data_IF_947758744492
#
_entry.id   IF_947758744492
#
_cell.length_a   1.000
_cell.length_b   1.000
_cell.length_c   1.000
_cell.angle_alpha   90.00
_cell.angle_beta   90.00
_cell.angle_gamma   90.00
#
_symmetry.space_group_name_H-M   'P 1'
#
loop_
_entity.id
_entity.type
_entity.pdbx_description
1 polymer ?
#
# COMPACT_ATOMS: atom_id res chain seq x y z
N UNK A 1 5.74 2.29 -18.68
CA UNK A 1 4.58 1.72 -18.49
C UNK A 1 3.28 2.34 -17.85
N UNK A 2 1.98 1.73 -17.74
CA UNK A 2 0.81 2.64 -17.47
C UNK A 2 0.52 1.57 -16.21
N UNK A 3 1.03 1.79 -14.69
CA UNK A 3 1.10 0.90 -13.98
C UNK A 3 0.07 1.19 -12.98
N UNK A 4 -1.02 2.66 -13.01
CA UNK A 4 -2.61 2.21 -12.69
C UNK A 4 -2.87 1.37 -13.09
N UNK A 5 -3.06 1.38 -14.88
CA UNK A 5 -4.15 0.44 -15.80
C UNK A 5 -3.65 -1.06 -15.80
N UNK A 6 -2.21 -1.29 -15.30
CA UNK A 6 -1.90 -2.49 -14.81
C UNK A 6 -2.92 -2.62 -13.57
N UNK A 7 -2.74 -1.85 -12.45
CA UNK A 7 -3.26 -2.43 -11.16
C UNK A 7 -4.42 -2.82 -11.22
N UNK A 8 -5.41 -2.01 -12.33
CA UNK A 8 -6.63 -2.04 -12.62
C UNK A 8 -7.35 -3.68 -12.90
N UNK A 9 -5.98 -4.02 -14.23
CA UNK A 9 -5.99 -5.27 -14.71
C UNK A 9 -6.53 -6.54 -13.63
N UNK A 10 -4.62 -6.26 -13.06
CA UNK A 10 -4.37 -7.39 -11.95
C UNK A 10 -5.51 -7.21 -10.97
N UNK A 11 -6.24 -6.41 -10.12
CA UNK A 11 -7.30 -6.10 -9.44
C UNK A 11 -8.85 -7.08 -10.02
N UNK A 12 -8.90 -6.70 -11.12
CA UNK A 12 -10.00 -7.71 -11.59
C UNK A 12 -9.70 -9.35 -12.28
N UNK A 13 -8.81 -9.37 -12.38
CA UNK A 13 -8.24 -10.52 -13.25
C UNK A 13 -6.91 -11.43 -12.45
N UNK A 14 -6.63 -11.28 -11.31
CA UNK A 14 -5.51 -11.35 -10.82
C UNK A 14 -4.49 -12.90 -11.26
N UNK A 15 -5.61 -14.09 -11.75
CA UNK A 15 -4.73 -15.12 -11.98
C UNK A 15 -4.53 -15.24 -13.45
N UNK A 16 -4.84 -14.23 -14.24
CA UNK A 16 -4.36 -13.77 -15.65
C UNK A 16 -3.53 -13.65 -15.63
N UNK A 17 -2.41 -12.72 -14.62
CA UNK A 17 -1.55 -12.51 -14.60
C UNK A 17 -0.29 -13.35 -13.67
N UNK A 18 -0.88 -14.88 -12.80
CA UNK A 18 0.02 -15.81 -12.80
C UNK A 18 0.01 -15.24 -11.08
N UNK A 19 -0.92 -14.26 -10.76
CA UNK A 19 -1.21 -13.98 -9.08
C UNK A 19 -2.15 -14.37 -8.94
N UNK A 20 -2.30 -15.26 -7.16
CA UNK A 20 -3.38 -15.85 -6.66
C UNK A 20 -4.03 -14.72 -6.21
N UNK A 21 -5.47 -15.18 -5.42
CA UNK A 21 -6.29 -14.53 -5.01
C UNK A 21 -6.01 -14.12 -3.13
N UNK A 22 -4.55 -14.22 -3.48
CA UNK A 22 -4.17 -14.00 -1.77
C UNK A 22 -3.48 -12.54 -1.55
N UNK A 23 -4.01 -11.90 -0.76
CA UNK A 23 -3.22 -10.78 -0.53
C UNK A 23 -1.76 -10.55 -0.31
N UNK A 24 -0.77 -11.66 0.22
CA UNK A 24 0.57 -12.01 0.51
C UNK A 24 0.68 -12.16 -1.33
N UNK A 25 -0.01 -12.90 -2.17
CA UNK A 25 0.35 -12.90 -3.93
C UNK A 25 0.33 -11.61 -4.66
N UNK A 26 -0.67 -11.05 -4.43
CA UNK A 26 -0.88 -9.55 -4.57
C UNK A 26 0.26 -8.53 -4.32
N UNK A 27 0.66 -8.23 -3.16
CA UNK A 27 1.40 -7.21 -2.58
C UNK A 27 2.74 -7.45 -3.20
N UNK A 28 2.95 -9.06 -3.28
CA UNK A 28 4.63 -9.51 -4.03
C UNK A 28 4.46 -9.29 -5.56
N UNK A 29 3.47 -8.99 -5.81
CA UNK A 29 3.69 -9.10 -7.33
C UNK A 29 3.48 -7.14 -7.78
N UNK A 30 3.21 -6.15 -6.40
CA UNK A 30 2.77 -4.95 -6.69
C UNK A 30 4.24 -4.74 -5.88
N UNK A 31 5.08 -5.63 -5.21
CA UNK A 31 6.47 -4.88 -5.04
C UNK A 31 7.62 -5.27 -5.92
N UNK A 32 7.09 -6.77 -6.86
CA UNK A 32 7.95 -7.12 -7.76
C UNK A 32 7.86 -5.97 -8.91
N UNK A 33 6.95 -5.26 -9.33
CA UNK A 33 6.79 -4.47 -10.24
C UNK A 33 7.36 -2.98 -9.60
N UNK A 34 7.62 -2.68 -8.46
CA UNK A 34 8.77 -1.81 -7.90
C UNK A 34 10.24 -2.11 -8.39
N UNK A 35 9.84 -2.96 -7.89
CA UNK A 35 11.77 -3.81 -8.10
C UNK A 35 12.06 -3.66 -9.51
N UNK A 36 10.87 -3.94 -10.37
CA UNK A 36 11.41 -3.69 -11.49
C UNK A 36 11.57 -2.76 -12.19
N UNK A 37 10.99 -1.22 -11.24
CA UNK A 37 11.04 0.05 -12.25
C UNK A 37 12.74 0.41 -10.84
N UNK A 38 13.51 -0.25 -10.08
CA UNK A 38 14.61 0.23 -9.84
C UNK A 38 14.27 0.68 -8.43
N UNK A 39 13.20 0.12 -7.87
CA UNK A 39 12.44 0.72 -6.44
C UNK A 39 12.10 2.11 -6.28
N UNK A 40 11.59 2.57 -7.51
CA UNK A 40 11.03 4.10 -7.45
C UNK A 40 9.76 4.20 -7.81
N UNK A 41 8.80 2.89 -8.34
CA UNK A 41 7.49 3.12 -8.15
C UNK A 41 6.63 3.32 -7.21
N UNK A 42 7.01 2.85 -6.16
CA UNK A 42 6.37 3.38 -5.02
C UNK A 42 6.70 4.22 -4.06
N UNK A 43 8.03 4.95 -4.48
CA UNK A 43 8.85 6.15 -3.49
C UNK A 43 7.52 7.05 -2.78
N UNK A 44 7.74 7.42 -1.69
CA UNK A 44 6.45 8.60 -1.52
C UNK A 44 5.47 7.14 -0.91
N UNK A 45 5.10 6.07 -0.96
CA UNK A 45 3.67 5.28 -0.84
C UNK A 45 3.61 5.19 0.80
N UNK A 46 4.55 4.17 0.79
CA UNK A 46 4.81 4.03 2.36
C UNK A 46 4.63 5.38 3.12
N UNK A 47 4.82 6.47 3.17
CA UNK A 47 5.22 7.49 3.97
C UNK A 47 3.74 8.25 4.08
N UNK A 48 2.85 8.39 2.79
CA UNK A 48 1.89 8.47 2.58
C UNK A 48 0.88 7.75 3.36
N UNK A 49 0.98 6.38 3.48
CA UNK A 49 -0.27 5.25 4.21
C UNK A 49 0.31 5.34 5.61
N UNK A 50 1.69 6.09 6.10
CA UNK A 50 1.99 6.60 7.49
C UNK A 50 0.67 7.32 7.96
N UNK A 51 0.77 8.47 6.98
CA UNK A 51 -0.20 10.12 7.50
C UNK A 51 -1.53 9.49 7.64
N UNK A 52 -2.17 8.82 6.11
CA UNK A 52 -3.12 8.57 5.84
C UNK A 52 -3.53 7.39 7.13
N UNK A 53 -2.66 6.67 8.34
CA UNK A 53 -2.89 5.79 8.79
C UNK A 53 -2.96 6.33 10.62
N UNK A 54 -2.41 7.49 10.49
CA UNK A 54 -1.69 8.52 11.79
C UNK A 54 -0.59 8.07 12.42
N UNK A 55 0.13 6.76 12.45
CA UNK A 55 0.87 5.92 12.89
C UNK A 55 1.51 4.89 12.23
N UNK A 56 2.42 3.89 13.10
CA UNK A 56 2.96 2.92 12.15
C UNK A 56 3.63 2.95 11.20
N UNK A 57 5.03 4.24 11.61
CA UNK A 57 6.24 4.99 10.77
C UNK A 57 7.41 3.91 11.50
N UNK A 58 7.02 2.76 11.89
CA UNK A 58 8.00 1.13 11.99
C UNK A 58 7.50 0.19 11.23
N UNK A 59 6.64 0.11 10.70
CA UNK A 59 5.98 -0.91 9.87
C UNK A 59 5.79 -0.39 8.03
N UNK A 60 6.25 -1.88 7.60
CA UNK A 60 6.44 -1.80 6.39
C UNK A 60 5.37 -1.45 5.63
N UNK A 61 4.82 -0.81 4.20
CA UNK A 61 3.79 -0.29 3.68
C UNK A 61 2.69 -1.84 3.70
N UNK A 62 2.70 -2.96 3.52
CA UNK A 62 2.09 -4.14 3.64
C UNK A 62 1.55 -3.96 5.08
N UNK A 63 2.38 -3.77 6.23
CA UNK A 63 1.59 -3.74 7.08
C UNK A 63 0.91 -2.57 7.25
N UNK A 64 0.97 -1.40 6.85
CA UNK A 64 -0.18 -0.52 7.05
C UNK A 64 -1.39 -0.34 6.00
N UNK A 65 -1.19 -1.13 5.10
CA UNK A 65 -2.61 -1.69 4.20
C UNK A 65 -3.36 -2.64 5.33
N UNK A 66 -2.92 -3.28 5.94
CA UNK A 66 -3.43 -4.53 6.65
C UNK A 66 -4.42 -3.46 8.07
N UNK A 67 -3.52 -2.71 8.24
CA UNK A 67 -4.15 -1.66 9.71
C UNK A 67 -4.89 -0.59 9.08
N UNK A 68 -5.22 -0.35 8.02
CA UNK A 68 -6.02 0.48 7.26
C UNK A 68 -7.76 -0.39 6.83
N UNK A 69 -6.93 -1.13 6.54
CA UNK A 69 -7.85 -2.72 6.10
C UNK A 69 -8.93 -2.90 6.83
N UNK A 70 -8.36 -3.38 8.04
CA UNK A 70 -8.62 -3.59 9.29
C UNK A 70 -8.49 -3.07 10.40
N UNK A 71 -9.15 -2.07 10.61
CA UNK A 71 -8.97 -1.50 11.81
C UNK A 71 -8.86 -2.12 12.97
N UNK A 72 -9.93 -2.53 13.37
CA UNK A 72 -10.56 -3.38 14.62
C UNK A 72 -9.47 -4.58 14.60
N UNK A 73 -8.69 -5.60 13.81
CA UNK A 73 -8.01 -6.65 13.96
C UNK A 73 -6.65 -6.63 14.41
N UNK A 74 -6.47 -6.74 15.60
CA UNK A 74 -5.11 -7.06 16.39
C UNK A 74 -4.79 -8.14 15.42
N UNK A 75 -4.05 -7.88 14.21
CA UNK A 75 -3.18 -8.58 13.12
C UNK A 75 -1.48 -8.42 13.71
N UNK A 76 -1.07 -9.45 14.17
CA UNK A 76 0.28 -9.73 14.44
C UNK A 76 1.36 -9.82 13.11
N UNK A 77 0.96 -10.28 12.11
CA UNK A 77 1.61 -10.57 11.24
C UNK A 77 1.48 -9.93 9.37
N UNK A 78 2.45 -10.18 9.33
CA UNK A 78 2.13 -9.65 7.37
C UNK A 78 2.32 -11.03 6.42
N UNK A 79 2.49 -12.18 7.22
CA UNK A 79 2.96 -13.44 6.66
C UNK A 79 1.62 -14.40 7.20
N UNK A 80 0.77 -13.92 8.24
CA UNK A 80 -0.48 -14.47 8.34
C UNK A 80 -0.90 -14.73 7.55
N UNK A 81 -1.83 -16.22 7.11
CA UNK A 81 -2.64 -16.69 6.66
C UNK A 81 -4.13 -15.70 6.72
N UNK A 82 -4.84 -14.84 5.47
CA UNK A 82 -6.51 -14.35 5.54
C UNK A 82 -7.36 -15.98 5.81
N UNK A 83 -8.57 -15.07 6.39
CA UNK A 83 -9.58 -16.35 5.36
C UNK A 83 -10.41 -15.26 4.06
N UNK A 84 -10.72 -15.99 3.38
CA UNK A 84 -10.94 -15.64 1.72
C UNK A 84 -11.70 -14.28 1.99
N UNK A 85 -12.72 -13.94 2.45
CA UNK A 85 -13.57 -12.73 2.63
C UNK A 85 -12.88 -11.56 2.99
N UNK A 86 -11.66 -11.92 4.42
CA UNK A 86 -10.88 -11.15 4.81
C UNK A 86 -10.18 -10.42 3.80
N UNK A 87 -9.25 -11.41 3.05
CA UNK A 87 -8.47 -11.44 2.02
C UNK A 87 -8.54 -10.45 0.98
N UNK A 88 -9.91 -10.99 0.31
CA UNK A 88 -10.51 -9.98 -0.68
C UNK A 88 -11.31 -8.51 -0.06
N UNK A 89 -11.45 -8.24 1.26
CA UNK A 89 -11.37 -6.83 1.85
C UNK A 89 -9.85 -6.31 1.34
N UNK A 90 -8.54 -7.10 2.00
CA UNK A 90 -7.93 -5.92 2.28
C UNK A 90 -7.08 -6.05 0.89
N UNK A 91 -7.31 -6.77 0.12
CA UNK A 91 -6.96 -6.63 -1.66
C UNK A 91 -7.33 -5.84 -2.31
N UNK A 92 -8.91 -5.36 -1.98
CA UNK A 92 -9.55 -4.35 -3.03
C UNK A 92 -8.90 -3.10 -2.10
N UNK A 93 -8.62 -2.68 -0.71
CA UNK A 93 -8.21 -1.82 -0.14
C UNK A 93 -6.76 -1.62 -0.55
N UNK A 94 -6.23 -2.76 -1.12
CA UNK A 94 -4.99 -2.47 -1.57
C UNK A 94 -4.88 -1.82 -2.85
N UNK A 95 -5.66 -1.95 -3.81
CA UNK A 95 -5.71 -1.51 -4.74
C UNK A 95 -6.75 0.39 -5.11
N UNK A 96 -7.28 -0.15 -3.83
CA UNK A 96 -7.92 1.60 -3.91
C UNK A 96 -6.63 2.40 -3.35
N UNK A 97 -5.73 2.07 -2.55
CA UNK A 97 -5.12 3.14 -1.71
C UNK A 97 -3.75 3.55 -2.44
N UNK A 98 -3.64 2.09 -3.33
CA UNK A 98 -2.60 2.75 -4.76
C UNK A 98 -3.40 3.84 -5.95
N UNK A 99 -4.56 3.92 -5.96
CA UNK A 99 -5.34 4.61 -7.03
C UNK A 99 -5.09 5.54 -6.26
N UNK A 100 -5.67 6.10 -5.30
CA UNK A 100 -5.75 7.47 -4.00
C UNK A 100 -4.32 8.03 -4.08
N UNK A 101 -3.01 6.82 -3.58
CA UNK A 101 -1.78 7.51 -3.66
C UNK A 101 -0.97 7.75 -4.78
N UNK A 102 -1.59 7.44 -6.28
CA UNK A 102 -1.75 8.12 -7.56
C UNK A 102 -1.92 9.18 -7.86
N UNK A 103 -3.14 9.53 -7.63
CA UNK A 103 -3.87 10.62 -7.24
C UNK A 103 -3.26 12.11 -6.92
N UNK A 104 -3.02 11.56 -5.94
CA UNK A 104 -2.36 12.62 -4.69
C UNK A 104 -0.83 13.29 -5.28
N UNK A 105 0.16 12.20 -5.18
CA UNK A 105 0.92 11.69 -6.16
C UNK A 105 1.24 12.62 -7.72
N UNK A 106 0.50 12.94 -8.50
CA UNK A 106 0.24 13.07 -9.47
C UNK A 106 -0.18 14.68 -9.77
N UNK A 107 -1.04 15.37 -8.53
CA UNK A 107 -1.69 16.22 -8.12
C UNK A 107 -0.69 17.09 -7.36
N UNK A 108 0.10 16.75 -6.56
CA UNK A 108 0.62 17.32 -5.44
C UNK A 108 2.27 17.24 -5.51
N UNK A 109 2.85 16.22 -6.17
CA UNK A 109 4.56 15.71 -6.40
C UNK A 109 4.86 14.71 -5.37
N UNK A 110 5.88 14.42 -5.32
CA UNK A 110 6.72 13.34 -4.77
C UNK A 110 7.43 14.28 -3.06
N UNK A 111 7.62 15.33 -3.45
CA UNK A 111 8.46 16.75 -2.74
C UNK A 111 7.78 16.41 -1.63
N UNK A 112 6.11 17.04 -1.98
CA UNK A 112 5.06 17.21 -0.54
C UNK A 112 4.93 15.95 -0.05
N UNK A 113 4.91 14.80 -0.41
CA UNK A 113 4.60 13.37 0.48
C UNK A 113 5.91 13.45 1.66
N UNK A 114 7.00 13.59 0.79
CA UNK A 114 8.04 13.66 1.94
C UNK A 114 7.93 15.00 2.75
N UNK A 115 7.61 16.10 2.62
CA UNK A 115 7.55 17.18 3.18
C UNK A 115 6.41 17.63 4.21
N UNK A 116 4.92 16.65 4.13
CA UNK A 116 4.19 16.99 5.31
C UNK A 116 4.50 15.41 6.36
N UNK A 117 5.25 14.42 5.20
CA UNK A 117 5.53 13.11 6.32
C UNK A 117 6.94 13.59 7.21
N UNK A 118 7.78 14.40 6.94
CA UNK A 118 8.50 15.06 8.14
C UNK A 118 6.99 15.82 9.26
N UNK A 119 6.96 16.67 8.54
CA UNK A 119 6.42 17.70 9.64
C UNK A 119 5.75 16.48 10.20
N UNK A 120 4.59 15.66 10.04
CA UNK A 120 4.04 14.70 10.50
C UNK A 120 5.04 13.87 11.80
N UNK A 121 5.87 12.88 11.72
CA UNK A 121 6.93 12.60 12.58
C UNK A 121 7.66 13.79 13.65
N UNK A 122 7.66 15.10 13.23
CA UNK A 122 8.09 16.08 13.65
C UNK A 122 7.17 16.15 15.24
N UNK A 123 6.25 16.00 14.60
CA UNK A 123 4.75 16.67 15.89
C UNK A 123 4.73 15.05 16.78
N UNK A 124 4.62 14.10 16.06
CA UNK A 124 4.74 12.38 16.58
C UNK A 124 6.08 12.19 17.99
N UNK A 125 7.26 12.67 17.01
CA UNK A 125 8.31 12.96 18.32
C UNK A 125 7.76 13.72 19.42
N UNK A 126 6.69 14.88 19.38
CA UNK A 126 6.70 16.01 20.88
C UNK A 126 5.50 15.36 21.77
N UNK A 127 4.49 14.73 21.55
CA UNK A 127 3.52 13.65 22.05
C UNK A 127 4.05 13.07 23.09
#
# INVERSE_FOLDING_TARGET
MDYPRLFERVSAHPRGFGVDETYQSVAAFVNGCDGGNSWQLLNGFREWLVMELGYGSNLPWQGLVLKLALPDRERTSIYEALEPQVDEVVRAKLFELLEEFWRFRESCGLERIYFDYREFLGKDLRA
#
